data_IF_066590304579
#
_entry.id   IF_066590304579
#
_cell.length_a   1.000
_cell.length_b   1.000
_cell.length_c   1.000
_cell.angle_alpha   90.00
_cell.angle_beta   90.00
_cell.angle_gamma   90.00
#
_symmetry.space_group_name_H-M   'P 1'
#
loop_
_entity.id
_entity.type
_entity.pdbx_description
1 polymer ?
#
# COMPACT_ATOMS: atom_id res chain seq x y z
N UNK A 1 12.63 -18.23 -21.03
CA UNK A 1 12.05 -18.29 -19.27
C UNK A 1 11.31 -16.81 -18.86
N UNK A 2 10.27 -17.13 -19.10
CA UNK A 2 9.25 -15.35 -18.54
C UNK A 2 8.94 -15.85 -17.18
N UNK A 3 9.94 -15.28 -16.33
CA UNK A 3 9.00 -14.80 -14.99
C UNK A 3 7.86 -14.10 -14.87
N UNK A 4 7.42 -14.60 -13.51
CA UNK A 4 6.38 -13.14 -13.29
C UNK A 4 6.69 -12.22 -12.61
N UNK A 5 5.97 -11.23 -13.92
CA UNK A 5 6.59 -9.81 -13.42
C UNK A 5 6.42 -9.32 -12.13
N UNK A 6 7.46 -8.51 -11.22
CA UNK A 6 7.58 -7.53 -10.07
C UNK A 6 7.28 -6.77 -10.40
N UNK A 7 6.33 -6.19 -9.43
CA UNK A 7 5.64 -4.23 -9.29
C UNK A 7 5.92 -3.53 -8.10
N UNK A 8 7.10 -2.85 -7.84
CA UNK A 8 7.33 -2.23 -6.31
C UNK A 8 6.95 -1.24 -6.25
N UNK A 9 5.69 -1.05 -5.31
CA UNK A 9 4.74 0.07 -4.72
C UNK A 9 5.54 0.68 -3.10
N UNK A 10 5.42 1.90 -3.35
CA UNK A 10 6.13 3.33 -2.47
C UNK A 10 4.90 3.89 -1.93
N UNK A 11 4.67 3.95 -1.19
CA UNK A 11 3.67 4.90 0.11
C UNK A 11 4.49 5.41 0.86
N UNK A 12 4.64 7.47 0.30
CA UNK A 12 5.51 8.15 1.50
C UNK A 12 4.47 9.13 1.80
N UNK A 13 4.46 9.19 3.02
CA UNK A 13 3.96 10.53 3.79
C UNK A 13 4.55 11.58 3.55
N UNK A 14 4.46 12.75 2.39
CA UNK A 14 5.03 14.08 2.19
C UNK A 14 4.19 15.38 2.65
N UNK A 15 3.42 14.83 3.77
CA UNK A 15 2.38 15.81 4.87
C UNK A 15 3.15 17.42 5.13
N UNK A 16 3.03 18.36 4.32
CA UNK A 16 3.88 19.39 4.31
C UNK A 16 3.57 20.45 5.98
N UNK A 17 2.42 20.04 6.61
CA UNK A 17 2.51 20.16 8.53
C UNK A 17 3.58 19.50 8.67
N UNK A 18 4.07 18.39 8.34
CA UNK A 18 4.40 18.08 9.37
C UNK A 18 4.13 16.79 9.86
N UNK A 19 2.84 16.51 10.08
CA UNK A 19 1.86 15.55 9.89
C UNK A 19 1.95 14.06 10.45
N UNK A 20 1.67 13.60 10.90
CA UNK A 20 1.49 11.86 10.77
C UNK A 20 0.31 11.36 10.67
N UNK A 21 0.46 10.27 9.70
CA UNK A 21 -1.31 9.80 8.95
C UNK A 21 -0.82 8.19 9.39
N UNK A 22 -1.99 7.82 10.21
CA UNK A 22 -2.60 6.59 10.15
C UNK A 22 -4.06 5.97 9.67
N UNK A 23 -4.29 4.86 10.00
CA UNK A 23 -5.65 4.13 9.01
C UNK A 23 -5.81 4.63 7.59
N UNK A 24 -4.00 4.23 7.04
CA UNK A 24 -4.54 4.29 5.61
C UNK A 24 -5.02 3.33 4.64
N UNK A 25 -5.88 3.90 3.67
CA UNK A 25 -6.72 2.94 3.15
C UNK A 25 -6.13 3.14 1.80
N UNK A 26 -6.16 2.25 1.03
CA UNK A 26 -5.74 2.11 -0.92
C UNK A 26 -6.74 1.29 -1.10
N UNK A 27 -7.27 1.94 -2.62
CA UNK A 27 -8.41 1.65 -3.46
C UNK A 27 -7.60 0.56 -4.06
N UNK A 28 -7.58 -0.73 -3.97
CA UNK A 28 -6.71 -1.56 -5.06
C UNK A 28 -7.77 -2.53 -5.79
N UNK A 29 -8.88 -2.55 -6.05
CA UNK A 29 -9.85 -2.86 -6.55
C UNK A 29 -9.40 -4.36 -6.84
N UNK A 30 -9.04 -5.28 -7.31
CA UNK A 30 -8.97 -6.99 -7.82
C UNK A 30 -7.87 -6.98 -7.46
N UNK A 31 -6.91 -6.19 -6.69
CA UNK A 31 -5.58 -6.84 -6.21
C UNK A 31 -5.29 -8.02 -5.73
N UNK A 32 -4.06 -8.55 -6.53
CA UNK A 32 -3.93 -10.31 -6.54
C UNK A 32 -2.45 -9.94 -6.33
N UNK A 33 -1.35 -10.79 -6.15
CA UNK A 33 -0.26 -11.23 -6.02
C UNK A 33 0.18 -12.50 -5.91
N UNK A 34 0.78 -13.24 -6.97
CA UNK A 34 1.02 -14.42 -7.25
C UNK A 34 2.24 -14.98 -5.97
N UNK A 35 3.03 -13.89 -5.25
CA UNK A 35 3.97 -14.19 -3.98
C UNK A 35 2.90 -13.41 -2.99
N UNK A 36 3.18 -14.16 -1.63
CA UNK A 36 3.04 -13.87 -0.62
C UNK A 36 3.30 -12.27 -0.21
N UNK A 37 2.73 -11.23 0.22
CA UNK A 37 2.87 -10.35 1.02
C UNK A 37 3.16 -9.91 2.03
N UNK A 38 3.76 -9.67 3.45
CA UNK A 38 3.38 -9.58 4.05
C UNK A 38 2.03 -8.64 4.76
N UNK A 39 1.26 -9.12 5.31
CA UNK A 39 0.10 -8.40 5.78
C UNK A 39 -0.02 -7.23 6.59
N UNK A 40 1.32 -7.17 7.35
CA UNK A 40 1.50 -6.12 8.64
C UNK A 40 2.08 -4.95 7.16
N UNK A 41 1.87 -5.14 5.98
CA UNK A 41 2.63 -4.14 5.16
C UNK A 41 1.54 -3.82 4.05
N UNK A 42 0.75 -4.64 3.70
CA UNK A 42 -0.39 -4.49 2.76
C UNK A 42 -1.44 -5.68 3.06
N UNK A 43 -2.38 -5.44 3.31
CA UNK A 43 -3.45 -6.43 3.68
C UNK A 43 -5.02 -5.83 2.96
N UNK A 44 -5.27 -6.88 2.22
CA UNK A 44 -7.07 -6.71 1.14
C UNK A 44 -8.04 -7.13 2.51
N UNK A 45 -8.74 -5.64 2.97
CA UNK A 45 -9.57 -5.98 3.97
C UNK A 45 -11.01 -6.04 3.34
N UNK A 46 -11.24 -5.63 2.18
CA UNK A 46 -12.46 -5.91 1.33
C UNK A 46 -12.67 -5.63 0.04
N UNK A 47 -13.72 -5.57 -1.04
CA UNK A 47 -13.17 -5.31 -2.41
C UNK A 47 -12.86 -3.89 -2.02
N UNK A 48 -11.86 -3.44 -3.37
CA UNK A 48 -11.26 -2.15 -3.60
C UNK A 48 -10.79 -1.77 -2.27
N UNK A 49 -10.59 -2.09 -1.13
CA UNK A 49 -10.10 -1.75 0.38
C UNK A 49 -9.32 -2.39 0.63
N UNK A 50 -7.72 -1.89 0.62
CA UNK A 50 -6.46 -2.19 1.23
C UNK A 50 -5.39 -1.47 2.68
N UNK A 51 -5.80 -1.96 3.46
CA UNK A 51 -4.75 -1.27 4.46
C UNK A 51 -3.70 -1.39 4.58
N UNK A 52 -3.10 -0.33 4.94
CA UNK A 52 -1.26 -0.32 4.77
C UNK A 52 -0.90 -0.03 6.22
N UNK A 53 0.44 -0.74 6.05
CA UNK A 53 0.91 -1.15 7.63
C UNK A 53 0.17 -1.85 9.04
N UNK A 54 -0.55 -2.00 8.74
CA UNK A 54 -1.58 -2.44 9.62
C UNK A 54 -2.03 -1.22 10.35
N UNK A 55 -2.45 -0.29 9.82
CA UNK A 55 -3.12 0.84 10.19
C UNK A 55 -2.39 1.59 10.76
N UNK A 56 -0.93 1.46 11.07
CA UNK A 56 0.19 1.93 12.07
C UNK A 56 0.29 3.77 11.72
N UNK A 57 1.00 4.13 12.49
CA UNK A 57 1.11 5.61 11.87
C UNK A 57 2.33 5.65 10.86
N UNK A 58 2.51 6.30 10.00
CA UNK A 58 3.35 6.28 8.92
C UNK A 58 3.77 7.99 9.29
N UNK A 59 5.12 7.54 9.73
CA UNK A 59 5.60 9.35 10.24
C UNK A 59 5.83 10.16 9.13
N UNK A 60 5.88 11.57 9.07
CA UNK A 60 6.26 12.51 7.61
C UNK A 60 7.55 12.06 7.77
N UNK A 61 7.36 11.88 6.06
CA UNK A 61 8.90 11.33 5.38
C UNK A 61 9.20 10.26 5.22
N UNK A 62 8.91 9.37 6.05
CA UNK A 62 8.22 8.20 6.16
C UNK A 62 7.64 7.58 5.06
N UNK A 63 8.46 6.34 4.20
CA UNK A 63 8.23 5.60 3.19
C UNK A 63 8.13 4.17 3.40
N UNK A 64 6.99 3.39 2.93
CA UNK A 64 6.70 2.67 2.97
C UNK A 64 6.79 1.55 1.56
N UNK A 65 7.73 0.60 1.15
CA UNK A 65 7.93 -0.03 -0.10
C UNK A 65 7.45 -1.28 0.49
N UNK A 66 7.22 -1.89 -0.57
CA UNK A 66 6.41 -3.67 -1.00
C UNK A 66 6.84 -4.24 -2.36
N UNK A 67 6.91 -5.23 -2.79
CA UNK A 67 6.95 -5.75 -4.00
C UNK A 67 5.78 -6.71 -3.91
N UNK A 68 5.33 -6.77 -5.03
CA UNK A 68 4.33 -7.91 -5.33
C UNK A 68 4.67 -8.79 -7.01
N UNK A 69 3.84 -9.45 -7.29
CA UNK A 69 3.97 -10.29 -8.51
C UNK A 69 3.00 -10.52 -8.79
N UNK A 70 2.76 -9.68 -10.24
CA UNK A 70 1.36 -9.82 -11.39
C UNK A 70 1.83 -9.58 -13.01
N UNK A 71 0.85 -10.36 -13.65
CA UNK A 71 1.02 -10.20 -14.93
C UNK A 71 0.80 -8.60 -15.37
N UNK A 72 0.40 -8.17 -14.41
CA UNK A 72 0.08 -6.77 -14.65
C UNK A 72 0.16 -5.44 -13.19
N UNK A 73 0.20 -4.23 -13.70
CA UNK A 73 0.11 -3.31 -12.77
C UNK A 73 -1.27 -2.83 -11.99
N UNK A 74 -1.69 -2.78 -10.92
CA UNK A 74 -2.91 -2.08 -10.44
C UNK A 74 -2.47 -0.95 -10.50
N UNK A 75 -3.50 -0.05 -10.83
CA UNK A 75 -3.84 1.33 -10.54
C UNK A 75 -4.19 1.57 -8.90
N UNK A 76 -3.18 1.52 -7.97
CA UNK A 76 -3.38 1.79 -6.51
C UNK A 76 -3.00 3.02 -6.11
N UNK A 77 -4.88 3.43 -5.01
CA UNK A 77 -4.79 4.97 -4.88
C UNK A 77 -4.93 4.92 -3.47
N UNK A 78 -4.90 6.36 -2.77
CA UNK A 78 -4.91 6.71 -1.38
C UNK A 78 -6.52 6.97 -1.37
N UNK A 79 -7.22 5.99 -0.65
CA UNK A 79 -8.61 6.16 -0.55
C UNK A 79 -8.89 6.99 0.55
N UNK A 80 -8.23 7.08 1.66
CA UNK A 80 -8.38 7.84 2.71
C UNK A 80 -7.24 7.22 3.80
N UNK A 81 -7.10 8.50 4.43
CA UNK A 81 -5.82 8.69 5.53
C UNK A 81 -6.72 9.22 6.84
N UNK A 82 -6.32 8.88 7.73
CA UNK A 82 -6.65 9.93 8.86
C UNK A 82 -4.98 10.36 9.60
N UNK A 83 -5.34 11.73 9.86
CA UNK A 83 -4.20 12.90 10.05
C UNK A 83 -4.35 13.10 12.04
N UNK A 84 -3.71 13.43 12.48
CA UNK A 84 -3.07 13.66 13.59
C UNK A 84 -2.03 14.68 14.03
#
# INVERSE_FOLDING_TARGET
MNGIPTHTVEISNTCLRGCNIFDIHVACGKFGSVRLINPNIFKRLKYNDCLVNGGKTLANGATISFKYANTFSYPLSISSVRCK
#
